data_IF_460973741637
#
_entry.id   IF_460973741637
#
_cell.length_a   1.000
_cell.length_b   1.000
_cell.length_c   1.000
_cell.angle_alpha   90.00
_cell.angle_beta   90.00
_cell.angle_gamma   90.00
#
_symmetry.space_group_name_H-M   'P 1'
#
loop_
_entity.id
_entity.type
_entity.pdbx_description
1 polymer ?
#
# COMPACT_ATOMS: atom_id res chain seq x y z
N UNK A 1 -52.90 25.06 9.75
CA UNK A 1 -53.16 24.21 8.55
C UNK A 1 -51.74 23.95 8.64
N UNK A 2 -51.51 22.73 9.02
CA UNK A 2 -51.91 21.15 9.27
C UNK A 2 -51.51 20.63 7.72
N UNK A 3 -51.39 19.13 7.94
CA UNK A 3 -51.18 17.98 7.37
C UNK A 3 -50.12 17.89 5.95
N UNK A 4 -49.21 16.68 6.00
CA UNK A 4 -48.83 15.57 6.56
C UNK A 4 -47.34 14.73 5.96
N UNK A 5 -47.08 13.83 6.49
CA UNK A 5 -45.90 12.84 6.09
C UNK A 5 -46.85 11.70 5.30
N UNK A 6 -45.53 11.60 4.20
CA UNK A 6 -45.72 9.92 3.60
C UNK A 6 -44.29 10.31 2.60
N UNK A 7 -43.14 9.29 3.02
CA UNK A 7 -43.00 7.77 2.88
C UNK A 7 -43.27 7.05 1.56
N UNK A 8 -42.48 6.06 1.74
CA UNK A 8 -41.98 5.38 0.06
C UNK A 8 -41.50 5.71 -1.14
N UNK A 9 -40.37 5.33 -1.53
CA UNK A 9 -40.08 4.45 -2.58
C UNK A 9 -39.00 4.03 -2.26
N UNK A 10 -38.52 2.39 -1.84
CA UNK A 10 -37.30 1.77 -2.12
C UNK A 10 -37.36 1.30 -3.72
N UNK A 11 -36.52 1.59 -4.73
CA UNK A 11 -36.21 0.52 -5.52
C UNK A 11 -34.69 -0.45 -5.13
N UNK A 12 -35.17 -1.69 -5.79
CA UNK A 12 -34.05 -2.93 -5.54
C UNK A 12 -32.90 -2.82 -6.26
N UNK A 13 -31.85 -2.62 -6.20
CA UNK A 13 -30.33 -2.86 -6.62
C UNK A 13 -30.56 -4.46 -6.10
N UNK A 14 -29.95 -5.56 -7.12
CA UNK A 14 -29.96 -6.95 -7.07
C UNK A 14 -28.15 -7.49 -6.24
N UNK A 15 -28.81 -8.56 -5.09
CA UNK A 15 -27.75 -9.46 -4.20
C UNK A 15 -27.78 -10.49 -4.92
N UNK A 16 -26.68 -10.82 -5.36
CA UNK A 16 -26.22 -12.21 -5.28
C UNK A 16 -26.19 -13.16 -4.13
N UNK A 17 -26.43 -13.87 -4.17
CA UNK A 17 -27.02 -14.97 -3.10
C UNK A 17 -25.40 -15.96 -2.84
N UNK A 18 -24.91 -15.59 -1.83
CA UNK A 18 -23.97 -16.76 -1.18
C UNK A 18 -24.36 -17.37 -0.37
N UNK A 19 -25.22 -18.84 -0.32
CA UNK A 19 -25.95 -19.41 0.74
C UNK A 19 -24.40 -19.84 1.63
N UNK A 20 -24.76 -19.41 2.67
CA UNK A 20 -23.84 -20.20 4.03
C UNK A 20 -24.83 -21.19 4.35
N UNK A 21 -25.02 -22.11 4.94
CA UNK A 21 -25.93 -22.90 5.91
C UNK A 21 -25.75 -22.64 7.50
N UNK A 22 -26.65 -22.28 7.58
CA UNK A 22 -26.51 -22.14 9.50
C UNK A 22 -27.83 -22.82 10.15
N UNK A 23 -27.27 -23.47 11.42
CA UNK A 23 -28.50 -23.62 12.21
C UNK A 23 -28.74 -25.42 12.72
N UNK A 24 -28.06 -25.37 14.39
CA UNK A 24 -28.78 -25.75 15.38
C UNK A 24 -30.09 -26.14 15.07
N UNK A 25 -30.28 -27.07 15.94
CA UNK A 25 -30.03 -27.81 17.45
C UNK A 25 -31.44 -28.88 17.55
N UNK A 26 -31.01 -29.83 18.37
CA UNK A 26 -31.94 -30.64 19.56
C UNK A 26 -31.01 -32.10 20.17
N UNK A 27 -30.82 -32.02 21.48
CA UNK A 27 -30.23 -33.18 22.02
C UNK A 27 -31.82 -32.92 22.89
N UNK A 28 -32.23 -34.55 22.25
CA UNK A 28 -32.13 -35.40 23.75
C UNK A 28 -33.22 -37.08 23.78
N UNK A 29 -32.55 -38.07 24.03
CA UNK A 29 -33.73 -39.14 24.76
C UNK A 29 -34.21 -40.34 23.03
N UNK A 30 -33.45 -41.13 24.12
CA UNK A 30 -34.04 -42.73 24.09
C UNK A 30 -34.34 -43.32 22.61
N UNK A 31 -33.28 -43.97 22.26
CA UNK A 31 -33.46 -45.93 21.89
C UNK A 31 -32.34 -46.55 22.80
N UNK A 32 -32.85 -47.43 23.43
CA UNK A 32 -32.02 -48.50 23.61
C UNK A 32 -32.05 -49.37 23.04
N UNK A 33 -31.55 -49.55 22.04
CA UNK A 33 -31.15 -50.81 21.10
C UNK A 33 -30.16 -51.59 21.84
N UNK A 34 -30.75 -52.54 22.93
CA UNK A 34 -30.61 -53.52 23.35
C UNK A 34 -30.31 -54.84 22.22
N UNK A 35 -29.18 -54.61 21.12
CA UNK A 35 -28.88 -55.28 20.52
C UNK A 35 -28.02 -56.38 21.41
N UNK A 36 -29.03 -57.69 21.75
CA UNK A 36 -28.12 -59.19 22.62
C UNK A 36 -27.45 -59.62 21.58
N UNK A 37 -26.20 -59.27 21.33
CA UNK A 37 -25.16 -59.78 20.64
C UNK A 37 -25.02 -60.73 21.64
N UNK A 38 -25.78 -62.07 21.47
CA UNK A 38 -25.01 -63.35 21.83
C UNK A 38 -23.46 -63.39 21.41
N UNK A 39 -22.86 -63.12 22.21
CA UNK A 39 -21.08 -63.07 22.73
C UNK A 39 -20.85 -64.33 22.10
N UNK A 40 -20.12 -65.21 21.49
CA UNK A 40 -19.55 -66.75 21.30
C UNK A 40 -18.58 -66.39 22.43
N UNK A 41 -18.48 -66.25 23.69
CA UNK A 41 -17.87 -66.62 24.63
C UNK A 41 -17.05 -67.78 23.99
N UNK A 42 -16.09 -67.61 23.61
CA UNK A 42 -14.47 -67.86 22.76
C UNK A 42 -13.95 -68.11 24.43
N UNK A 43 -13.90 -69.07 24.99
CA UNK A 43 -12.88 -69.66 25.97
C UNK A 43 -11.53 -68.76 25.91
N UNK A 44 -11.22 -68.38 26.99
CA UNK A 44 -10.10 -67.48 27.15
C UNK A 44 -8.91 -68.70 27.60
N UNK A 45 -7.52 -68.56 26.47
CA UNK A 45 -6.62 -69.16 26.70
C UNK A 45 -6.44 -69.49 28.70
N UNK A 46 -6.06 -70.82 28.45
CA UNK A 46 -5.90 -71.11 30.03
C UNK A 46 -4.83 -69.86 30.90
N UNK A 47 -4.23 -69.61 29.69
CA UNK A 47 -3.29 -68.43 30.10
C UNK A 47 -3.61 -66.78 30.16
N UNK A 48 -5.07 -66.91 29.92
CA UNK A 48 -5.50 -65.34 29.88
C UNK A 48 -6.51 -65.24 31.22
N UNK A 49 -6.92 -66.43 31.16
CA UNK A 49 -7.57 -66.70 32.59
C UNK A 49 -6.93 -65.77 33.68
N UNK A 50 -5.55 -66.21 33.68
CA UNK A 50 -4.79 -65.81 34.85
C UNK A 50 -4.67 -63.85 35.06
N UNK A 51 -5.10 -63.21 34.04
CA UNK A 51 -5.36 -62.02 33.90
C UNK A 51 -6.78 -61.59 34.25
N UNK A 52 -8.08 -61.99 34.33
CA UNK A 52 -9.85 -61.85 34.27
C UNK A 52 -9.52 -61.29 35.43
N UNK A 53 -9.97 -60.46 36.49
CA UNK A 53 -9.64 -60.25 37.94
C UNK A 53 -11.05 -60.50 38.31
N UNK A 54 -11.87 -59.78 37.27
CA UNK A 54 -13.48 -60.28 37.52
C UNK A 54 -14.03 -61.60 37.16
N UNK A 55 -13.18 -62.09 36.57
CA UNK A 55 -13.91 -63.47 36.52
C UNK A 55 -15.12 -63.47 35.20
N UNK A 56 -15.41 -62.32 34.40
CA UNK A 56 -16.67 -62.05 33.61
C UNK A 56 -16.32 -63.04 32.29
N UNK A 57 -14.62 -63.24 32.10
CA UNK A 57 -14.33 -64.24 30.91
C UNK A 57 -14.41 -63.21 29.61
N UNK A 58 -13.84 -62.23 29.86
CA UNK A 58 -13.68 -60.92 28.72
C UNK A 58 -12.31 -60.30 29.76
N UNK A 59 -11.18 -59.76 28.88
CA UNK A 59 -10.24 -58.97 29.49
C UNK A 59 -10.62 -57.97 28.79
N UNK A 60 -10.70 -56.91 29.84
CA UNK A 60 -11.12 -55.41 29.59
C UNK A 60 -9.49 -54.45 29.09
N UNK A 61 -9.38 -53.57 28.88
CA UNK A 61 -7.99 -52.75 28.43
C UNK A 61 -7.12 -52.92 29.59
N UNK A 62 -7.60 -52.49 30.75
CA UNK A 62 -5.89 -52.78 31.66
C UNK A 62 -5.99 -54.23 31.95
N UNK A 63 -6.61 -55.63 32.39
CA UNK A 63 -6.33 -56.70 32.40
C UNK A 63 -5.28 -56.95 30.89
N UNK A 64 -5.86 -56.39 29.85
CA UNK A 64 -4.96 -56.86 28.47
C UNK A 64 -3.68 -55.87 28.58
N UNK A 65 -3.67 -55.19 29.46
CA UNK A 65 -2.71 -54.18 29.35
C UNK A 65 -1.57 -54.50 30.24
N UNK A 66 -2.09 -55.45 31.53
CA UNK A 66 -1.71 -55.99 32.75
C UNK A 66 -0.72 -57.72 32.03
N UNK A 67 -1.76 -58.64 31.09
CA UNK A 67 -1.14 -59.35 30.36
C UNK A 67 -0.23 -59.15 29.22
N UNK A 68 -0.36 -58.03 28.32
CA UNK A 68 1.10 -57.47 27.44
C UNK A 68 2.25 -57.43 28.26
N UNK A 69 2.45 -56.68 29.14
CA UNK A 69 3.15 -56.35 30.39
C UNK A 69 3.93 -57.16 31.08
N UNK A 70 3.47 -57.95 31.01
CA UNK A 70 3.98 -59.55 31.90
C UNK A 70 4.42 -60.20 31.04
N UNK A 71 5.49 -60.33 30.38
CA UNK A 71 6.70 -60.69 29.99
C UNK A 71 7.08 -62.12 30.59
N UNK A 72 6.77 -61.92 31.56
CA UNK A 72 7.26 -63.55 32.18
C UNK A 72 5.97 -64.15 32.87
N UNK A 73 4.84 -63.81 32.02
CA UNK A 73 3.53 -65.21 32.24
C UNK A 73 3.15 -65.21 33.63
N UNK A 74 3.71 -64.79 34.41
CA UNK A 74 3.43 -65.08 36.24
C UNK A 74 2.30 -64.53 36.57
N UNK A 75 1.64 -63.93 35.70
CA UNK A 75 -0.13 -63.69 36.03
C UNK A 75 -0.20 -62.21 36.93
N UNK A 76 0.77 -61.58 37.10
CA UNK A 76 1.09 -60.17 38.19
C UNK A 76 1.93 -59.65 37.54
N UNK A 77 1.94 -58.08 37.88
CA UNK A 77 3.48 -56.99 37.20
C UNK A 77 3.88 -56.99 38.74
N UNK A 78 5.06 -57.16 38.89
CA UNK A 78 5.78 -56.45 39.79
C UNK A 78 5.91 -55.36 40.14
N UNK A 79 6.28 -54.85 41.36
CA UNK A 79 5.88 -53.55 41.54
C UNK A 79 6.62 -52.35 41.15
N UNK A 80 7.88 -53.12 40.71
CA UNK A 80 8.84 -52.16 39.25
C UNK A 80 8.02 -51.49 38.18
N UNK A 81 7.31 -52.83 37.53
CA UNK A 81 6.15 -52.21 36.65
C UNK A 81 5.64 -51.51 36.72
N UNK A 82 4.51 -51.76 37.78
CA UNK A 82 3.53 -50.67 37.73
C UNK A 82 3.90 -49.40 38.20
N UNK A 83 5.52 -48.78 38.72
CA UNK A 83 6.14 -47.65 38.90
C UNK A 83 6.05 -47.07 37.87
N UNK A 84 7.02 -47.62 36.86
CA UNK A 84 6.85 -47.60 35.12
C UNK A 84 6.20 -46.81 34.60
N UNK A 85 4.72 -47.50 34.43
CA UNK A 85 3.67 -47.24 33.86
C UNK A 85 2.96 -46.15 34.83
N UNK A 86 2.69 -45.82 36.13
CA UNK A 86 2.30 -44.48 36.42
C UNK A 86 3.53 -43.35 36.58
N UNK A 87 4.51 -44.04 36.16
CA UNK A 87 5.75 -42.77 35.21
C UNK A 87 5.11 -42.07 34.47
N UNK A 88 4.99 -42.86 33.40
CA UNK A 88 4.76 -42.70 31.92
C UNK A 88 3.41 -42.09 31.94
N UNK A 89 2.14 -42.17 32.23
CA UNK A 89 1.20 -41.82 32.61
C UNK A 89 1.47 -40.07 33.28
N UNK A 90 2.28 -39.81 34.29
CA UNK A 90 2.54 -38.38 35.17
C UNK A 90 2.99 -37.74 34.03
N UNK A 91 4.18 -38.44 33.10
CA UNK A 91 4.50 -37.42 31.77
C UNK A 91 3.68 -36.89 30.53
N UNK A 92 2.72 -38.08 30.70
CA UNK A 92 1.90 -37.80 29.49
C UNK A 92 0.92 -36.80 29.53
N UNK A 93 0.21 -36.62 31.03
CA UNK A 93 -0.77 -35.60 31.27
C UNK A 93 0.08 -34.32 31.81
N UNK A 94 1.60 -34.02 32.61
CA UNK A 94 2.43 -32.80 32.32
C UNK A 94 2.35 -32.34 30.94
N UNK A 95 2.65 -33.04 29.81
CA UNK A 95 2.54 -32.51 28.52
C UNK A 95 0.65 -32.31 27.89
N UNK A 96 -0.11 -32.13 28.54
CA UNK A 96 -1.02 -32.07 28.38
C UNK A 96 -1.77 -30.43 28.92
N UNK A 97 -1.06 -30.34 29.95
CA UNK A 97 -1.30 -29.42 30.40
C UNK A 97 -0.51 -27.89 30.06
N UNK A 98 0.80 -28.10 29.40
CA UNK A 98 1.53 -27.63 28.82
C UNK A 98 1.34 -26.85 27.35
N UNK A 99 0.20 -27.97 26.62
CA UNK A 99 -0.30 -27.72 25.23
C UNK A 99 -1.57 -26.79 26.15
N UNK A 100 -2.30 -27.21 26.79
CA UNK A 100 -3.17 -26.49 27.14
C UNK A 100 -3.22 -25.23 27.38
N UNK A 101 -2.11 -24.73 28.17
CA UNK A 101 -1.17 -23.58 28.33
C UNK A 101 -0.95 -22.67 27.21
N UNK A 102 -0.40 -23.14 26.00
CA UNK A 102 -0.18 -23.00 24.61
C UNK A 102 -1.28 -22.60 23.95
N UNK A 103 -2.02 -23.56 24.00
CA UNK A 103 -3.33 -23.29 23.42
C UNK A 103 -4.29 -22.80 23.40
N UNK A 104 -4.22 -21.86 24.80
CA UNK A 104 -5.46 -21.15 25.22
C UNK A 104 -4.99 -19.18 24.57
N UNK A 105 -2.84 -19.42 24.77
CA UNK A 105 -2.64 -18.14 24.42
C UNK A 105 -2.57 -18.07 23.02
N UNK A 106 -2.38 -18.90 21.94
CA UNK A 106 -2.96 -18.87 20.87
C UNK A 106 -4.45 -18.64 20.58
N UNK A 107 -5.37 -19.18 21.55
CA UNK A 107 -6.91 -18.36 21.27
C UNK A 107 -6.63 -17.23 20.85
N UNK A 108 -6.08 -16.65 22.46
CA UNK A 108 -6.31 -15.02 22.66
C UNK A 108 -5.81 -14.08 21.95
N UNK A 109 -4.57 -14.92 21.01
CA UNK A 109 -3.71 -14.07 20.05
C UNK A 109 -4.60 -13.67 18.76
N UNK A 110 -5.61 -14.84 18.24
CA UNK A 110 -6.37 -14.60 17.40
C UNK A 110 -7.50 -14.21 17.29
N UNK A 111 -8.17 -13.95 18.61
CA UNK A 111 -9.39 -13.06 18.99
C UNK A 111 -8.21 -11.52 19.03
N UNK A 112 -7.78 -11.14 19.43
CA UNK A 112 -6.57 -10.00 18.90
C UNK A 112 -6.60 -9.68 17.62
N UNK A 113 -5.91 -10.51 17.15
CA UNK A 113 -5.44 -10.16 15.70
C UNK A 113 -7.25 -10.17 14.97
N UNK A 114 -8.34 -10.59 15.16
CA UNK A 114 -9.49 -10.32 15.11
C UNK A 114 -10.13 -8.94 15.44
N UNK A 115 -10.28 -8.68 16.29
CA UNK A 115 -10.45 -7.40 17.00
C UNK A 115 -10.15 -6.50 16.36
N UNK A 116 -8.03 -6.46 15.91
CA UNK A 116 -7.52 -5.64 15.47
C UNK A 116 -7.93 -5.76 13.78
N UNK A 117 -8.78 -6.31 13.14
CA UNK A 117 -9.02 -6.15 11.48
C UNK A 117 -10.11 -5.52 11.80
N UNK A 118 -10.93 -6.00 12.75
CA UNK A 118 -12.40 -5.18 12.89
C UNK A 118 -12.43 -3.81 12.82
N UNK A 119 -11.06 -3.04 13.62
CA UNK A 119 -10.93 -1.99 14.29
C UNK A 119 -10.71 -1.16 13.33
N UNK A 120 -9.60 -1.62 12.22
CA UNK A 120 -8.88 -1.01 10.61
C UNK A 120 -10.73 -0.81 10.33
N UNK A 121 -11.32 -2.01 10.09
CA UNK A 121 -12.43 -1.48 9.01
C UNK A 121 -13.65 -0.80 9.49
N UNK A 122 -14.01 -0.77 11.18
CA UNK A 122 -14.21 0.23 11.53
C UNK A 122 -13.65 1.87 11.23
N UNK A 123 -13.06 1.86 11.24
CA UNK A 123 -12.03 3.27 11.53
C UNK A 123 -12.26 3.62 10.16
N UNK A 124 -11.49 2.90 8.74
CA UNK A 124 -11.92 3.23 7.56
C UNK A 124 -13.19 3.26 7.18
N UNK A 125 -14.47 2.68 7.77
CA UNK A 125 -15.83 2.85 7.36
C UNK A 125 -16.29 4.43 8.05
N UNK A 126 -16.02 4.54 8.95
CA UNK A 126 -16.34 5.81 9.90
C UNK A 126 -15.72 7.12 9.29
N UNK A 127 -14.29 6.97 8.44
CA UNK A 127 -14.11 7.95 7.61
C UNK A 127 -14.46 8.05 6.50
N UNK A 128 -15.10 7.31 5.50
CA UNK A 128 -15.59 7.19 4.38
C UNK A 128 -17.45 7.37 4.78
N UNK A 129 -17.70 8.23 6.01
CA UNK A 129 -19.25 8.42 5.82
C UNK A 129 -18.63 10.06 6.18
N UNK A 130 -17.91 10.66 6.53
CA UNK A 130 -17.88 11.92 6.75
C UNK A 130 -17.33 12.85 5.91
N UNK A 131 -16.58 11.80 4.53
CA UNK A 131 -16.51 12.75 3.25
C UNK A 131 -17.51 12.68 2.32
N UNK A 132 -17.82 13.82 2.06
CA UNK A 132 -18.62 14.60 1.04
C UNK A 132 -17.61 14.44 -0.10
N UNK A 133 -18.17 14.63 -1.87
CA UNK A 133 -17.75 15.51 -2.61
C UNK A 133 -18.02 16.77 -3.27
N UNK A 134 -17.57 17.69 -3.07
CA UNK A 134 -18.19 18.53 -3.57
C UNK A 134 -18.19 19.16 -5.17
N UNK A 135 -18.93 19.83 -5.95
CA UNK A 135 -18.55 20.23 -6.97
C UNK A 135 -17.62 20.31 -7.88
N UNK A 136 -16.67 20.84 -6.83
CA UNK A 136 -14.81 20.88 -7.89
C UNK A 136 -14.68 19.96 -7.35
N UNK A 137 -15.02 18.46 -7.30
CA UNK A 137 -14.25 16.98 -7.37
C UNK A 137 -13.38 16.90 -6.00
N UNK A 138 -13.47 18.19 -5.08
CA UNK A 138 -12.73 18.20 -3.76
C UNK A 138 -13.32 17.68 -2.87
N UNK A 139 -12.06 16.59 -1.88
CA UNK A 139 -13.37 15.70 -1.15
C UNK A 139 -12.88 16.59 0.02
N UNK A 140 -14.61 16.97 0.67
CA UNK A 140 -14.46 18.25 1.79
C UNK A 140 -14.41 17.23 2.91
N UNK A 141 -14.62 17.30 4.30
CA UNK A 141 -14.77 17.35 4.90
C UNK A 141 -16.75 17.66 5.65
N UNK A 142 -17.71 16.63 5.45
CA UNK A 142 -18.96 17.39 5.89
C UNK A 142 -19.44 18.04 6.62
N UNK A 143 -18.74 18.32 7.95
CA UNK A 143 -18.78 18.81 9.29
C UNK A 143 -17.79 20.18 8.99
N UNK A 144 -16.91 20.08 8.67
CA UNK A 144 -15.72 21.22 8.58
C UNK A 144 -16.03 21.79 7.51
N UNK A 145 -16.35 21.24 6.17
CA UNK A 145 -15.66 21.70 5.02
C UNK A 145 -14.83 22.04 4.04
N UNK A 146 -13.92 21.33 5.04
CA UNK A 146 -12.50 21.78 5.03
C UNK A 146 -11.51 20.89 3.84
N UNK A 147 -11.21 21.17 3.08
CA UNK A 147 -10.21 19.94 1.94
C UNK A 147 -9.56 18.77 2.83
N UNK A 148 -10.05 17.74 2.96
CA UNK A 148 -9.26 16.48 3.16
C UNK A 148 -8.87 15.83 1.94
N UNK A 149 -7.26 16.36 2.23
CA UNK A 149 -6.04 16.11 1.04
C UNK A 149 -6.41 14.12 0.97
N UNK A 150 -7.42 14.24 -0.88
CA UNK A 150 -7.20 12.32 -0.62
C UNK A 150 -6.24 12.47 -1.70
N UNK A 151 -5.43 11.36 -1.46
CA UNK A 151 -4.54 10.60 -2.29
C UNK A 151 -5.39 10.52 -3.89
N UNK A 152 -5.40 11.55 -4.23
CA UNK A 152 -5.13 11.34 -6.03
C UNK A 152 -4.07 10.82 -6.19
N UNK A 153 -4.76 9.58 -7.52
CA UNK A 153 -3.45 8.85 -7.79
C UNK A 153 -2.69 10.44 -8.79
N UNK A 154 -2.19 10.45 -8.35
CA UNK A 154 -1.17 11.85 -8.88
C UNK A 154 0.16 10.89 -9.39
N UNK A 155 -0.46 11.07 -10.99
CA UNK A 155 0.80 10.44 -12.54
C UNK A 155 2.08 11.75 -12.00
N UNK A 156 2.53 11.34 -11.45
CA UNK A 156 4.29 11.84 -12.08
C UNK A 156 4.99 12.24 -13.18
N UNK A 157 4.91 12.87 -14.29
CA UNK A 157 5.60 12.72 -15.48
C UNK A 157 6.82 13.38 -15.33
N UNK A 158 7.58 13.05 -15.65
CA UNK A 158 8.95 13.39 -16.21
C UNK A 158 9.48 14.21 -17.27
N UNK A 159 9.90 15.33 -16.91
CA UNK A 159 9.90 16.77 -18.11
C UNK A 159 11.21 16.48 -18.59
N UNK A 160 11.67 16.30 -19.68
CA UNK A 160 13.28 16.23 -20.56
C UNK A 160 13.19 17.17 -21.49
N UNK A 161 14.29 17.39 -21.52
CA UNK A 161 14.65 18.57 -22.50
C UNK A 161 15.52 17.99 -23.78
N UNK A 162 15.08 18.35 -24.69
CA UNK A 162 15.40 18.21 -26.09
C UNK A 162 16.56 19.33 -27.01
N UNK A 163 16.94 18.59 -27.65
CA UNK A 163 17.52 19.99 -29.06
C UNK A 163 17.04 18.91 -30.21
N UNK A 164 16.83 20.09 -31.44
CA UNK A 164 16.85 19.56 -32.93
C UNK A 164 18.31 19.85 -33.20
N UNK A 165 18.80 19.18 -33.90
CA UNK A 165 19.99 19.01 -34.70
C UNK A 165 19.64 19.46 -36.07
N UNK A 166 20.28 20.08 -36.68
CA UNK A 166 20.05 20.75 -38.07
C UNK A 166 19.47 19.82 -39.14
N UNK A 167 20.06 18.77 -38.75
CA UNK A 167 19.95 17.26 -40.20
C UNK A 167 18.20 17.19 -39.33
N UNK A 168 17.66 17.57 -38.36
CA UNK A 168 16.26 17.22 -37.81
C UNK A 168 16.52 16.02 -37.15
N UNK A 169 17.59 15.08 -36.79
CA UNK A 169 17.88 14.82 -35.75
C UNK A 169 17.14 15.22 -34.63
N UNK A 170 16.95 14.27 -33.46
CA UNK A 170 16.24 14.48 -32.03
C UNK A 170 17.42 13.78 -30.88
N UNK A 171 17.88 14.47 -30.05
CA UNK A 171 18.62 14.32 -29.23
C UNK A 171 18.08 14.87 -28.05
N UNK A 172 18.58 13.77 -27.17
CA UNK A 172 18.04 13.88 -25.43
C UNK A 172 19.41 14.86 -24.66
N UNK A 173 19.04 16.12 -24.02
CA UNK A 173 19.77 17.11 -23.49
C UNK A 173 20.21 16.40 -21.99
N UNK A 174 21.72 15.64 -22.13
CA UNK A 174 21.78 14.83 -20.99
C UNK A 174 22.65 16.04 -20.17
N UNK A 175 22.89 16.14 -19.02
CA UNK A 175 23.55 16.97 -18.51
C UNK A 175 25.25 16.42 -18.58
N UNK A 176 25.51 15.52 -18.20
CA UNK A 176 26.79 14.94 -18.35
C UNK A 176 27.22 14.19 -19.63
N UNK A 177 26.70 14.74 -20.87
CA UNK A 177 26.98 14.69 -22.48
C UNK A 177 27.77 16.20 -23.06
N UNK A 178 28.08 15.94 -23.78
CA UNK A 178 29.30 17.05 -24.87
C UNK A 178 28.05 17.29 -25.73
N UNK A 179 26.57 17.52 -25.74
CA UNK A 179 25.76 18.49 -26.34
C UNK A 179 25.44 19.87 -25.76
N UNK A 180 25.52 20.77 -25.93
CA UNK A 180 25.56 22.53 -25.38
C UNK A 180 24.17 22.50 -25.79
N UNK A 181 22.95 22.70 -24.69
CA UNK A 181 21.70 22.80 -24.87
C UNK A 181 21.34 24.28 -24.60
N UNK A 182 22.40 25.11 -24.77
CA UNK A 182 22.35 26.02 -24.34
C UNK A 182 21.57 27.73 -25.29
N UNK A 183 21.51 27.26 -26.53
CA UNK A 183 20.47 27.97 -27.59
C UNK A 183 19.37 27.61 -27.79
N UNK A 184 18.99 26.46 -28.08
CA UNK A 184 17.64 26.01 -28.60
C UNK A 184 16.95 24.79 -28.24
N UNK A 185 16.87 24.56 -26.95
CA UNK A 185 16.43 23.82 -25.92
C UNK A 185 15.03 23.84 -25.74
N UNK A 186 14.01 22.80 -25.62
CA UNK A 186 13.17 22.78 -25.35
C UNK A 186 12.23 21.76 -24.46
N UNK A 187 11.51 22.53 -23.39
CA UNK A 187 10.90 20.92 -22.32
C UNK A 187 9.71 19.70 -23.36
N UNK A 188 10.18 18.79 -23.46
CA UNK A 188 9.15 18.08 -24.17
C UNK A 188 8.95 16.60 -22.95
N UNK A 189 7.75 15.83 -23.72
CA UNK A 189 7.54 14.52 -23.10
C UNK A 189 6.99 13.91 -24.27
N UNK A 190 7.48 12.54 -23.96
CA UNK A 190 7.42 11.11 -25.12
C UNK A 190 5.85 10.88 -25.38
N UNK A 191 5.63 11.06 -26.26
CA UNK A 191 3.95 10.60 -27.06
C UNK A 191 3.12 9.88 -26.24
N UNK A 192 3.49 8.80 -25.56
CA UNK A 192 2.76 8.08 -25.24
C UNK A 192 2.48 8.79 -23.29
N UNK A 193 3.01 9.06 -22.62
CA UNK A 193 2.98 9.94 -21.45
C UNK A 193 2.19 11.50 -21.84
N UNK A 194 2.58 12.15 -22.68
CA UNK A 194 1.20 12.80 -23.13
C UNK A 194 0.08 13.02 -23.61
N UNK A 195 -0.49 11.54 -24.31
CA UNK A 195 -1.93 11.19 -24.41
C UNK A 195 -1.92 10.80 -23.05
N UNK A 196 -1.65 9.91 -22.08
CA UNK A 196 -1.59 9.91 -21.04
C UNK A 196 -1.86 11.12 -20.30
N UNK A 197 -0.86 12.12 -19.88
CA UNK A 197 -1.47 13.52 -19.25
C UNK A 197 -3.11 14.40 -20.24
N UNK A 198 -2.90 13.50 -21.17
CA UNK A 198 -3.96 14.66 -21.56
C UNK A 198 -5.48 13.86 -21.22
N UNK A 199 -5.69 12.55 -21.27
CA UNK A 199 -6.48 11.66 -20.68
C UNK A 199 -6.61 11.50 -19.09
N UNK A 200 -5.66 11.76 -18.93
CA UNK A 200 -5.63 11.87 -17.15
C UNK A 200 -6.13 13.33 -16.77
N UNK A 201 -6.04 14.59 -17.03
CA UNK A 201 -6.56 15.83 -17.15
C UNK A 201 -7.68 15.91 -17.14
N UNK A 202 -8.36 15.38 -18.55
CA UNK A 202 -9.94 15.43 -19.25
C UNK A 202 -10.45 14.43 -18.65
N UNK A 203 -10.15 13.62 -17.35
CA UNK A 203 -11.18 12.84 -16.66
C UNK A 203 -11.13 13.48 -15.17
N UNK A 204 -10.36 14.57 -15.14
CA UNK A 204 -10.03 15.07 -13.77
C UNK A 204 -9.41 14.47 -13.07
N UNK A 205 -8.29 13.81 -13.60
CA UNK A 205 -7.07 13.36 -12.04
C UNK A 205 -6.04 14.10 -11.90
N UNK A 206 -5.07 14.20 -11.00
CA UNK A 206 -4.50 15.17 -10.38
C UNK A 206 -3.23 14.52 -11.75
N UNK A 207 -2.41 15.60 -11.87
CA UNK A 207 -1.60 15.37 -12.76
C UNK A 207 -0.23 16.31 -12.64
N UNK A 208 0.93 15.58 -12.24
CA UNK A 208 1.82 16.45 -11.78
C UNK A 208 3.22 16.50 -12.67
N UNK A 209 3.97 17.61 -13.16
CA UNK A 209 4.98 17.34 -14.00
C UNK A 209 6.32 17.33 -12.84
N UNK A 210 7.23 16.74 -13.12
CA UNK A 210 8.64 16.71 -12.35
C UNK A 210 9.81 17.27 -13.16
N UNK A 211 10.68 17.65 -12.88
CA UNK A 211 11.85 17.82 -13.25
C UNK A 211 13.30 17.95 -12.26
N UNK A 212 14.01 17.48 -12.40
CA UNK A 212 15.43 16.96 -12.43
C UNK A 212 16.62 18.15 -12.59
N UNK A 213 16.98 19.07 -12.28
CA UNK A 213 17.71 20.07 -12.09
C UNK A 213 19.46 19.83 -12.23
N UNK A 214 20.57 20.33 -12.77
CA UNK A 214 21.66 20.38 -12.74
C UNK A 214 22.20 19.40 -11.42
N UNK A 215 21.51 20.20 -10.45
CA UNK A 215 22.10 20.28 -8.75
C UNK A 215 21.47 19.17 -7.89
N UNK A 216 20.85 18.24 -8.86
CA UNK A 216 19.87 17.35 -8.39
C UNK A 216 18.63 18.01 -7.80
N UNK A 217 18.26 18.79 -7.82
CA UNK A 217 16.99 19.46 -6.90
C UNK A 217 15.94 18.83 -8.56
N UNK A 218 14.44 18.48 -7.60
CA UNK A 218 13.34 18.28 -8.50
C UNK A 218 12.33 19.38 -8.01
N UNK A 219 12.28 20.07 -9.26
CA UNK A 219 10.94 21.04 -9.02
C UNK A 219 9.42 19.85 -9.69
N UNK A 220 8.54 20.68 -8.93
CA UNK A 220 7.44 19.56 -9.45
C UNK A 220 6.62 20.96 -10.02
N UNK A 221 5.49 20.80 -11.01
CA UNK A 221 4.63 21.81 -11.82
C UNK A 221 3.26 20.61 -11.05
N UNK A 222 2.18 21.35 -10.59
CA UNK A 222 0.93 21.14 -11.06
C UNK A 222 -0.12 21.56 -12.09
N UNK A 223 -0.28 20.19 -13.09
CA UNK A 223 -0.70 20.93 -14.01
C UNK A 223 -2.61 20.43 -14.28
N UNK A 224 -2.67 19.97 -13.71
CA UNK A 224 -4.13 19.43 -13.26
C UNK A 224 -4.40 19.03 -12.29
N UNK A 225 -6.06 19.51 -11.39
CA UNK A 225 -6.81 20.16 -11.78
C UNK A 225 -6.62 21.52 -12.33
N UNK A 226 -7.39 22.12 -13.73
CA UNK A 226 -7.15 23.34 -14.10
C UNK A 226 -8.58 23.80 -13.78
N UNK A 227 -8.62 25.42 -13.62
CA UNK A 227 -9.40 26.18 -13.18
C UNK A 227 -10.24 26.40 -14.43
N UNK A 228 -9.56 27.03 -16.06
CA UNK A 228 -10.00 26.81 -17.32
C UNK A 228 -8.76 27.01 -18.04
N UNK A 229 -9.79 26.33 -19.05
CA UNK A 229 -8.81 25.93 -20.25
C UNK A 229 -9.46 25.39 -21.55
N UNK A 230 -9.02 25.17 -22.36
CA UNK A 230 -9.07 24.48 -23.49
C UNK A 230 -8.00 23.13 -24.11
N UNK A 231 -8.55 22.12 -23.67
CA UNK A 231 -7.71 20.64 -23.99
C UNK A 231 -7.89 20.70 -25.43
N UNK A 232 -6.75 20.53 -26.68
CA UNK A 232 -6.84 20.07 -28.18
C UNK A 232 -5.83 18.86 -28.23
N UNK A 233 -6.70 18.00 -28.75
CA UNK A 233 -5.28 16.95 -29.32
C UNK A 233 -4.77 17.12 -30.47
N UNK A 234 -4.87 17.95 -31.59
CA UNK A 234 -4.51 18.54 -32.48
C UNK A 234 -3.63 19.55 -32.27
N UNK A 235 -3.76 20.18 -31.60
CA UNK A 235 -3.20 21.71 -31.41
C UNK A 235 -2.79 21.83 -30.01
N UNK A 236 -2.60 23.35 -29.82
CA UNK A 236 -1.95 24.11 -28.91
C UNK A 236 -3.09 24.08 -27.61
N UNK A 237 -3.10 23.40 -27.03
CA UNK A 237 -3.86 23.41 -25.49
C UNK A 237 -3.49 24.61 -24.13
N UNK A 238 -4.54 24.95 -23.96
CA UNK A 238 -3.99 26.54 -23.13
C UNK A 238 -4.67 25.78 -21.61
N UNK A 239 -4.41 25.50 -20.55
CA UNK A 239 -4.46 25.65 -19.27
C UNK A 239 -4.09 26.40 -18.04
N UNK A 240 -5.36 27.07 -17.23
CA UNK A 240 -5.09 27.99 -16.33
C UNK A 240 -5.03 27.16 -15.13
N UNK A 241 -4.17 26.94 -14.31
CA UNK A 241 -4.88 26.69 -12.42
C UNK A 241 -4.92 27.53 -11.49
N UNK A 242 -5.36 26.98 -10.83
CA UNK A 242 -5.73 27.71 -9.36
C UNK A 242 -5.12 28.90 -9.31
N UNK A 243 -3.82 29.07 -9.20
CA UNK A 243 -2.77 30.25 -9.30
C UNK A 243 -3.64 31.44 -10.32
N UNK A 244 -4.33 31.01 -11.55
CA UNK A 244 -4.04 31.98 -12.56
C UNK A 244 -2.99 31.60 -13.74
N UNK A 245 -2.11 30.94 -13.08
CA UNK A 245 -0.62 30.58 -14.01
C UNK A 245 -1.28 30.11 -15.37
N UNK A 246 -0.36 30.55 -16.43
CA UNK A 246 -0.34 29.90 -17.95
C UNK A 246 -0.26 28.44 -17.96
N UNK A 247 -0.54 27.50 -18.67
CA UNK A 247 0.20 26.40 -18.89
C UNK A 247 -0.15 25.89 -20.20
N UNK A 248 0.89 25.76 -21.38
CA UNK A 248 0.75 25.21 -22.50
C UNK A 248 1.44 24.16 -23.13
N UNK A 249 0.17 23.31 -23.66
CA UNK A 249 1.02 21.97 -24.26
C UNK A 249 0.84 21.66 -25.71
N UNK A 250 1.50 21.41 -26.67
CA UNK A 250 1.30 21.42 -27.93
C UNK A 250 1.94 20.53 -28.42
N UNK A 251 1.30 19.50 -29.35
CA UNK A 251 1.48 17.78 -29.92
C UNK A 251 1.92 18.63 -31.13
N UNK A 252 3.74 18.36 -31.17
CA UNK A 252 4.72 18.40 -32.22
C UNK A 252 4.48 17.31 -33.27
N UNK A 253 4.71 17.57 -34.27
CA UNK A 253 4.59 16.28 -35.57
C UNK A 253 5.55 14.99 -35.68
N UNK A 254 6.04 14.76 -34.67
CA UNK A 254 6.66 13.84 -33.74
C UNK A 254 6.40 12.82 -32.93
N UNK A 255 5.08 13.20 -32.29
CA UNK A 255 4.47 12.68 -31.17
C UNK A 255 5.15 13.05 -29.73
N UNK A 256 5.99 13.79 -30.19
CA UNK A 256 6.30 14.88 -28.93
C UNK A 256 5.46 15.74 -28.65
N UNK A 257 5.19 16.06 -26.92
CA UNK A 257 4.94 17.31 -26.94
C UNK A 257 5.44 18.01 -26.34
N UNK A 258 4.97 19.44 -26.26
CA UNK A 258 6.34 20.43 -25.72
C UNK A 258 5.68 21.18 -24.88
N UNK A 259 6.26 21.55 -23.92
CA UNK A 259 5.69 22.27 -22.88
C UNK A 259 5.96 23.99 -22.46
N UNK A 260 5.28 24.31 -22.59
CA UNK A 260 5.94 26.12 -22.16
C UNK A 260 4.58 26.61 -21.19
N UNK A 261 4.51 28.04 -20.84
CA UNK A 261 3.70 28.73 -20.05
C UNK A 261 4.48 29.07 -18.22
N UNK A 262 3.22 29.86 -18.07
CA UNK A 262 3.78 30.56 -16.79
C UNK A 262 4.48 29.51 -15.40
N UNK A 263 3.21 28.59 -15.47
CA UNK A 263 2.99 27.75 -14.91
C UNK A 263 4.31 26.87 -14.25
N UNK A 264 5.34 26.44 -15.76
CA UNK A 264 6.47 25.69 -15.55
C UNK A 264 7.76 26.75 -15.41
N UNK A 265 7.30 27.78 -15.78
CA UNK A 265 8.43 29.11 -15.60
C UNK A 265 9.26 29.08 -13.98
N UNK A 266 10.27 29.39 -13.99
CA UNK A 266 11.28 29.72 -12.49
C UNK A 266 11.11 30.83 -12.19
N UNK A 267 10.83 31.25 -10.91
CA UNK A 267 10.56 32.42 -10.03
C UNK A 267 11.68 33.32 -10.16
N UNK A 268 11.91 34.39 -9.55
CA UNK A 268 13.16 35.22 -9.42
C UNK A 268 14.24 34.19 -8.42
N UNK A 269 15.66 34.24 -8.32
CA UNK A 269 16.43 32.84 -7.85
C UNK A 269 16.55 31.72 -7.71
N UNK A 270 15.57 31.23 -8.71
CA UNK A 270 15.50 29.82 -9.16
C UNK A 270 15.84 29.65 -9.71
N UNK A 271 16.33 28.25 -9.53
CA UNK A 271 18.15 27.49 -10.36
C UNK A 271 16.91 27.78 -12.34
N UNK A 272 18.03 27.57 -13.07
CA UNK A 272 17.69 27.76 -14.31
C UNK A 272 19.02 27.24 -15.43
N UNK A 273 18.28 27.04 -16.67
CA UNK A 273 19.78 25.94 -17.50
C UNK A 273 19.74 27.33 -18.59
N UNK A 274 18.43 27.74 -19.60
CA UNK A 274 18.47 28.49 -20.33
C UNK A 274 17.16 29.66 -20.35
N UNK A 275 17.48 31.02 -21.16
CA UNK A 275 16.69 32.28 -20.39
C UNK A 275 14.98 31.76 -20.51
N UNK A 276 14.79 30.22 -21.13
CA UNK A 276 13.45 29.80 -21.34
C UNK A 276 12.85 29.51 -20.46
N UNK A 277 13.69 28.85 -19.11
CA UNK A 277 12.98 28.63 -18.45
C UNK A 277 12.58 29.83 -16.98
N UNK A 278 13.04 30.65 -17.27
CA UNK A 278 12.70 31.91 -16.07
C UNK A 278 11.56 32.13 -17.53
N UNK A 279 10.38 32.77 -16.56
CA UNK A 279 9.44 33.72 -17.20
C UNK A 279 10.28 34.88 -17.99
N UNK A 280 9.47 35.86 -17.49
CA UNK A 280 10.18 37.63 -18.36
C UNK A 280 11.53 37.77 -17.58
N UNK A 281 12.06 36.94 -16.68
CA UNK A 281 13.60 37.18 -16.46
C UNK A 281 14.85 36.82 -17.16
N UNK A 282 15.40 36.75 -17.09
CA UNK A 282 16.97 36.45 -17.47
C UNK A 282 18.04 35.06 -16.88
N UNK A 283 18.29 33.76 -17.59
CA UNK A 283 18.86 33.18 -16.81
C UNK A 283 20.56 33.55 -16.86
N UNK A 284 21.20 33.80 -15.92
CA UNK A 284 22.42 34.31 -15.91
C UNK A 284 23.24 33.73 -14.55
N UNK A 285 24.12 33.01 -14.71
CA UNK A 285 25.35 33.24 -13.43
C UNK A 285 25.87 34.16 -13.12
N UNK A 286 25.24 34.26 -11.79
CA UNK A 286 25.57 35.76 -10.85
C UNK A 286 26.82 34.88 -9.60
N UNK A 287 28.02 35.89 -10.01
CA UNK A 287 29.58 35.19 -9.68
C UNK A 287 29.21 35.82 -8.13
N UNK A 288 29.13 36.89 -7.57
CA UNK A 288 28.61 37.46 -6.33
C UNK A 288 28.01 36.26 -5.49
N UNK A 289 26.60 35.87 -5.88
CA UNK A 289 25.58 34.48 -5.48
C UNK A 289 26.65 33.29 -5.59
N UNK A 290 27.13 32.92 -6.10
CA UNK A 290 27.95 31.33 -6.23
C UNK A 290 29.22 31.67 -4.90
N UNK A 291 29.99 33.11 -5.12
CA UNK A 291 30.92 33.11 -4.40
C UNK A 291 30.14 33.00 -2.69
N UNK A 292 29.12 34.02 -2.80
CA UNK A 292 28.35 33.76 -1.27
C UNK A 292 27.70 32.19 -0.54
N UNK A 293 27.29 31.09 -1.81
CA UNK A 293 27.46 30.07 -1.67
C UNK A 293 28.35 28.88 -1.45
N UNK A 294 29.70 29.36 -2.07
CA UNK A 294 30.72 28.80 -1.68
C UNK A 294 30.74 29.16 -0.31
N UNK A 295 30.98 30.40 -0.01
CA UNK A 295 31.38 30.99 1.34
C UNK A 295 30.63 30.43 2.59
N UNK A 296 29.27 29.72 1.98
CA UNK A 296 28.13 29.27 3.12
C UNK A 296 28.36 27.86 3.53
N UNK A 297 29.09 27.45 2.26
CA UNK A 297 29.51 26.22 2.26
C UNK A 297 30.85 25.26 3.00
N UNK A 298 31.88 26.78 3.05
CA UNK A 298 33.20 26.87 4.03
C UNK A 298 33.01 26.90 5.62
N UNK A 299 31.93 27.71 5.55
CA UNK A 299 31.45 28.02 7.31
C UNK A 299 31.05 26.97 7.72
N UNK A 300 30.13 25.86 6.96
CA UNK A 300 30.02 24.16 7.15
C UNK A 300 30.48 23.08 7.58
N UNK A 301 30.32 22.85 8.76
CA UNK A 301 31.73 21.85 9.45
C UNK A 301 31.34 20.34 9.69
N UNK A 302 31.11 20.10 7.79
CA UNK A 302 30.79 19.08 7.46
C UNK A 302 32.02 17.92 6.95
N UNK A 303 31.80 16.46 7.13
CA UNK A 303 32.84 16.06 6.79
C UNK A 303 33.29 16.13 5.24
N UNK A 304 34.78 16.04 4.83
CA UNK A 304 35.08 16.40 3.89
C UNK A 304 34.64 15.74 2.38
N UNK A 305 34.21 14.66 2.84
CA UNK A 305 33.16 14.07 1.60
C UNK A 305 31.84 14.78 1.03
N UNK A 306 31.25 15.60 1.91
CA UNK A 306 30.24 16.36 1.68
C UNK A 306 30.36 18.11 0.60
N UNK A 307 31.35 18.33 1.45
CA UNK A 307 32.05 19.27 0.81
C UNK A 307 31.93 19.62 -1.11
N UNK A 308 32.67 18.86 -1.76
CA UNK A 308 32.19 18.74 -3.08
C UNK A 308 30.72 18.86 -3.28
N UNK A 309 29.90 18.40 -3.35
CA UNK A 309 28.70 18.30 -3.28
C UNK A 309 27.92 19.44 -2.86
N UNK A 310 28.38 20.37 -1.64
CA UNK A 310 28.07 21.52 -1.97
C UNK A 310 27.91 22.62 -2.73
N UNK A 311 29.58 22.65 -3.01
CA UNK A 311 30.36 23.21 -4.09
C UNK A 311 29.67 23.17 -5.67
N UNK A 312 29.47 22.18 -5.66
CA UNK A 312 28.68 21.67 -6.83
C UNK A 312 27.11 21.83 -7.11
N UNK A 313 26.34 22.30 -6.09
CA UNK A 313 25.11 22.82 -5.55
C UNK A 313 25.00 24.27 -5.86
N UNK A 314 26.33 24.99 -5.73
CA UNK A 314 26.50 26.44 -6.01
C UNK A 314 26.45 26.68 -7.22
N UNK A 315 26.91 25.90 -8.31
CA UNK A 315 27.35 26.47 -9.93
C UNK A 315 26.44 26.29 -10.73
N UNK A 316 25.48 26.98 -10.28
CA UNK A 316 24.41 27.32 -11.23
C UNK A 316 24.16 28.69 -11.46
N UNK A 317 23.13 28.82 -12.98
CA UNK A 317 22.34 30.14 -13.17
C UNK A 317 21.42 29.65 -12.33
N UNK A 318 20.41 31.33 -12.19
CA UNK A 318 19.47 31.77 -11.58
C UNK A 318 18.89 32.37 -12.37
N UNK A 319 17.15 32.88 -12.10
CA UNK A 319 16.72 33.88 -13.21
C UNK A 319 16.80 34.99 -12.16
N UNK A 320 17.17 36.01 -13.09
CA UNK A 320 17.22 37.33 -12.55
C UNK A 320 16.51 38.06 -13.46
N UNK A 321 15.81 39.69 -12.43
CA UNK A 321 15.30 40.23 -13.27
C UNK A 321 15.94 41.07 -14.25
N UNK A 322 15.44 41.18 -15.51
CA UNK A 322 16.53 42.26 -16.18
C UNK A 322 16.59 43.40 -15.98
N UNK A 323 18.07 43.65 -15.25
CA UNK A 323 18.16 44.94 -14.74
C UNK A 323 18.33 46.14 -16.07
N UNK A 324 17.47 46.95 -16.60
CA UNK A 324 16.94 48.06 -17.45
C UNK A 324 17.87 48.78 -17.36
#
# INVERSE_FOLDING_TARGET
>A
MSTSANSTDLESINEETVEIPDGNELVDVSQENTNKEATIVRKLSTFSKKYDVNGDGVLDDAEMAMRTMDKSGRGHLTNQQVYSMMQEQLETQKQLFRVRRIMFVLLALVVILAVSNLGTSFAAASLAKDVTISSSAEITDKNTHEALSTQTTAEAIEVERVTFEPDGGRRLCDVDGDVECETNSFRMISESKCDAMINHCSRGNTVTLKRTWPNGDVTSFNVCPFKSGTISNMGMSKLKNSEGKSFFFEKLTGGTCRITGDAVAQEVDDICVVNGDCASLNCTKNSSRISDCKRRCDMLRFAASRLPACYASCDHATCHASSS
#
